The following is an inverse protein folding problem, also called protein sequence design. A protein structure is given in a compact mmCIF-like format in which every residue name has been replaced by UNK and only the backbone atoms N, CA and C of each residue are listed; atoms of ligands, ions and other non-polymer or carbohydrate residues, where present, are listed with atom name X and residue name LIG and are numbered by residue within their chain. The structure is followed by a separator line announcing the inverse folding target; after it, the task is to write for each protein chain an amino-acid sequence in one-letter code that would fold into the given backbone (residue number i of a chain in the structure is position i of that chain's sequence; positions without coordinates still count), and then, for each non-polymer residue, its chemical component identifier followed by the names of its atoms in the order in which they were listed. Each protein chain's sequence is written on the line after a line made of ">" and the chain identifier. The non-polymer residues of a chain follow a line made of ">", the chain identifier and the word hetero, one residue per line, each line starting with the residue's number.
data_IF_192515000596
#
_entry.id   IF_192515000596
#
_cell.length_a   1.000
_cell.length_b   1.000
_cell.length_c   1.000
_cell.angle_alpha   90.00
_cell.angle_beta   90.00
_cell.angle_gamma   90.00
#
_symmetry.space_group_name_H-M   'P 1'
#
loop_
_entity.id
_entity.type
_entity.pdbx_description
1 polymer ?
#
# COMPACT_ATOMS: atom_id res chain seq x y z
N UNK A 1 -3.64 36.60 5.76
CA UNK A 1 -4.69 36.34 5.50
C UNK A 1 -5.56 35.14 6.30
N UNK A 2 -6.52 35.37 6.65
CA UNK A 2 -7.29 34.60 7.84
C UNK A 2 -7.30 33.03 7.67
N UNK A 3 -7.13 32.24 8.76
CA UNK A 3 -7.02 30.64 8.99
C UNK A 3 -8.50 30.19 8.01
N UNK A 4 -7.79 29.39 7.32
CA UNK A 4 -8.95 28.66 6.28
C UNK A 4 -10.03 28.22 7.22
N UNK A 5 -10.01 27.46 8.61
CA UNK A 5 -10.77 26.73 9.15
C UNK A 5 -12.01 27.92 10.12
N UNK A 6 -11.40 28.93 10.27
CA UNK A 6 -11.98 30.30 10.58
C UNK A 6 -12.95 31.18 9.58
N UNK A 7 -12.51 30.62 8.35
CA UNK A 7 -13.40 31.18 7.55
C UNK A 7 -14.53 29.59 7.22
N UNK A 8 -14.23 28.85 7.07
CA UNK A 8 -15.35 27.57 7.16
C UNK A 8 -16.46 27.71 8.24
N UNK A 9 -15.78 27.56 9.41
CA UNK A 9 -16.91 27.66 11.29
C UNK A 9 -17.25 29.34 10.85
N UNK A 10 -17.22 30.35 10.16
CA UNK A 10 -17.95 31.50 10.81
C UNK A 10 -18.54 31.28 9.17
N UNK A 11 -18.47 30.67 7.93
CA UNK A 11 -19.58 30.68 7.13
C UNK A 11 -20.82 29.79 7.63
N UNK A 12 -20.47 28.94 8.62
CA UNK A 12 -21.38 27.88 9.23
C UNK A 12 -22.39 28.50 10.17
N UNK A 13 -21.82 29.57 10.77
CA UNK A 13 -22.59 30.42 12.25
C UNK A 13 -21.45 30.26 13.21
N UNK A 14 -20.67 29.81 13.18
CA UNK A 14 -19.22 29.26 14.20
C UNK A 14 -18.76 30.60 14.57
N UNK A 15 -18.59 31.35 16.18
CA UNK A 15 -17.78 32.16 16.14
C UNK A 15 -16.10 31.55 16.23
N UNK A 16 -15.73 33.12 15.91
CA UNK A 16 -13.62 32.75 16.36
C UNK A 16 -13.23 31.75 18.05
N UNK A 17 -14.35 31.57 18.62
CA UNK A 17 -14.16 31.01 20.18
C UNK A 17 -15.27 29.93 19.46
N UNK A 18 -15.00 28.40 19.55
CA UNK A 18 -15.72 27.32 19.95
C UNK A 18 -15.79 27.26 21.14
N UNK A 19 -16.73 26.93 21.83
CA UNK A 19 -16.75 26.28 23.52
C UNK A 19 -17.54 24.88 23.29
N UNK A 20 -16.87 24.04 23.98
CA UNK A 20 -17.07 22.33 24.41
C UNK A 20 -18.89 22.22 24.60
N UNK A 21 -19.71 23.16 25.05
CA UNK A 21 -21.67 22.98 24.64
C UNK A 21 -21.69 22.79 23.21
N UNK A 22 -21.33 23.17 22.02
CA UNK A 22 -21.69 23.66 20.50
C UNK A 22 -21.45 21.95 19.94
N UNK A 23 -20.87 20.72 20.46
CA UNK A 23 -21.05 19.83 19.64
C UNK A 23 -22.32 19.29 19.28
N UNK A 24 -23.46 19.89 19.78
CA UNK A 24 -25.15 19.59 19.81
C UNK A 24 -25.48 20.23 18.13
N UNK A 25 -24.82 21.68 17.94
CA UNK A 25 -24.61 22.24 17.20
C UNK A 25 -24.10 21.67 15.53
N UNK A 26 -22.78 21.07 15.77
CA UNK A 26 -22.30 20.14 14.85
C UNK A 26 -22.71 19.36 14.25
N UNK A 27 -23.74 18.76 14.96
CA UNK A 27 -23.93 17.47 14.68
C UNK A 27 -25.51 17.67 13.82
N UNK A 28 -26.44 19.32 14.17
CA UNK A 28 -27.28 19.17 13.43
C UNK A 28 -26.80 20.04 12.20
N UNK A 29 -25.90 20.93 11.96
CA UNK A 29 -25.25 21.31 11.23
C UNK A 29 -24.59 20.23 10.07
N UNK A 30 -24.08 19.30 10.87
CA UNK A 30 -23.79 17.98 9.74
C UNK A 30 -25.23 17.09 9.05
N UNK A 31 -25.95 16.87 9.73
CA UNK A 31 -27.35 16.35 9.23
C UNK A 31 -27.84 17.13 8.17
N UNK A 32 -28.19 18.62 7.98
CA UNK A 32 -28.31 19.43 6.89
C UNK A 32 -27.64 19.51 6.07
N UNK A 33 -26.08 18.96 5.91
CA UNK A 33 -25.32 19.10 4.60
C UNK A 33 -26.09 17.62 4.23
N UNK A 34 -26.16 17.87 2.55
CA UNK A 34 -26.01 16.38 1.66
C UNK A 34 -24.89 15.93 1.00
N UNK A 35 -23.62 16.48 1.45
CA UNK A 35 -22.73 15.73 0.37
C UNK A 35 -21.82 15.65 1.80
N UNK A 36 -21.23 14.17 1.66
CA UNK A 36 -20.30 13.74 2.54
C UNK A 36 -19.26 14.35 2.72
N UNK A 37 -18.61 15.33 1.27
CA UNK A 37 -17.29 15.92 1.66
C UNK A 37 -17.28 16.57 2.80
N UNK A 38 -18.65 17.80 2.87
CA UNK A 38 -19.11 18.60 3.04
C UNK A 38 -19.05 18.66 4.89
N UNK A 39 -19.76 17.24 5.44
CA UNK A 39 -19.58 16.90 6.83
C UNK A 39 -18.18 16.54 7.22
N UNK A 40 -17.68 15.83 6.01
CA UNK A 40 -15.84 15.91 6.21
C UNK A 40 -14.90 16.88 6.99
N UNK A 41 -14.92 18.15 6.08
CA UNK A 41 -14.21 19.40 6.06
C UNK A 41 -14.84 19.63 7.03
N UNK A 42 -16.29 20.11 7.90
CA UNK A 42 -17.18 20.49 8.91
C UNK A 42 -16.39 19.87 10.21
N UNK A 43 -16.46 18.34 10.15
CA UNK A 43 -15.60 17.80 11.58
C UNK A 43 -14.37 17.97 11.75
N UNK A 44 -13.56 18.00 10.55
CA UNK A 44 -12.07 18.70 10.45
C UNK A 44 -11.70 19.72 10.98
N UNK A 45 -12.89 20.42 10.41
CA UNK A 45 -12.79 22.28 11.05
C UNK A 45 -12.72 22.04 12.73
N UNK A 46 -14.14 21.40 12.69
CA UNK A 46 -14.36 21.75 14.46
C UNK A 46 -13.50 20.85 15.77
N UNK A 47 -13.00 20.02 15.10
CA UNK A 47 -12.20 19.34 15.63
C UNK A 47 -10.62 19.46 15.75
N UNK A 48 -10.02 20.72 15.08
CA UNK A 48 -9.07 20.98 14.85
C UNK A 48 -8.94 22.28 15.78
N UNK A 49 -10.14 22.81 16.12
CA UNK A 49 -10.82 24.52 16.78
C UNK A 49 -10.90 23.55 18.73
N UNK A 50 -11.40 22.80 18.54
CA UNK A 50 -11.47 22.28 19.79
C UNK A 50 -10.47 21.79 20.72
N UNK A 51 -9.57 21.12 19.82
CA UNK A 51 -8.27 20.48 20.43
C UNK A 51 -6.99 21.78 20.81
N UNK A 52 -6.21 21.08 21.65
CA UNK A 52 -4.84 22.17 21.97
C UNK A 52 -4.26 22.52 20.57
N UNK A 53 -5.06 22.87 19.43
CA UNK A 53 -4.19 22.60 17.98
C UNK A 53 -4.54 24.09 17.12
N UNK A 54 -4.92 24.80 18.66
CA UNK A 54 -5.51 26.31 18.12
C UNK A 54 -4.05 27.32 17.08
N UNK A 55 -3.31 27.33 17.58
CA UNK A 55 -1.98 27.48 17.44
C UNK A 55 -1.24 26.94 15.72
N UNK A 56 -1.78 25.97 15.50
CA UNK A 56 -1.18 25.35 14.05
C UNK A 56 -2.10 24.95 12.99
N UNK A 57 -1.62 25.62 11.53
CA UNK A 57 -2.45 25.67 10.87
C UNK A 57 -3.22 23.96 10.07
N UNK A 58 -4.79 24.09 9.49
CA UNK A 58 -4.72 22.95 9.15
C UNK A 58 -4.44 21.86 8.20
N UNK A 59 -3.17 22.29 7.68
CA UNK A 59 -2.52 21.44 7.10
C UNK A 59 -1.35 20.59 7.81
N UNK A 60 -1.08 21.70 9.17
CA UNK A 60 0.02 20.95 10.14
C UNK A 60 -1.18 20.08 11.41
N UNK A 61 -2.01 20.31 11.40
CA UNK A 61 -3.13 19.14 11.98
C UNK A 61 -3.21 18.33 11.47
N UNK A 62 -3.51 17.90 10.01
CA UNK A 62 -4.19 17.06 9.68
C UNK A 62 -2.95 16.26 9.45
N UNK A 63 -0.96 16.51 9.39
CA UNK A 63 -0.42 16.11 9.33
C UNK A 63 -0.10 15.04 10.68
N UNK A 64 -0.12 16.08 11.71
CA UNK A 64 -0.35 15.57 13.21
C UNK A 64 -1.11 14.23 13.50
N UNK A 65 -2.36 14.64 13.04
CA UNK A 65 -3.23 13.42 13.15
C UNK A 65 -3.23 12.33 12.26
N UNK A 66 -2.37 12.35 11.00
CA UNK A 66 -2.11 11.33 9.83
C UNK A 66 -1.04 10.58 10.68
N UNK A 67 0.33 11.04 11.51
CA UNK A 67 1.23 10.61 12.32
C UNK A 67 1.00 9.77 13.29
N UNK A 68 -0.09 10.90 14.11
CA UNK A 68 -0.25 9.39 15.10
C UNK A 68 -1.60 8.68 14.73
N UNK A 69 -2.32 8.54 13.51
CA UNK A 69 -2.94 7.43 12.98
C UNK A 69 -1.51 6.21 12.52
N UNK A 70 -0.53 6.92 12.02
CA UNK A 70 0.12 5.96 11.68
C UNK A 70 0.59 5.19 12.89
N UNK A 71 1.20 5.91 14.00
CA UNK A 71 1.64 5.27 15.44
C UNK A 71 0.85 4.40 15.67
N UNK A 72 -0.01 4.65 16.24
CA UNK A 72 -1.55 3.36 16.51
C UNK A 72 -1.59 2.51 15.75
N UNK A 73 -1.27 2.22 14.15
CA UNK A 73 -1.77 1.32 13.42
C UNK A 73 -0.20 0.66 13.26
N UNK A 74 0.81 1.84 13.88
CA UNK A 74 2.35 0.40 13.83
C UNK A 74 2.23 -0.38 15.04
N UNK A 75 1.64 0.24 16.29
CA UNK A 75 1.66 -0.18 17.49
C UNK A 75 0.63 -1.61 17.52
N UNK A 76 -0.61 -1.53 16.91
CA UNK A 76 -1.43 -2.18 16.51
C UNK A 76 -0.97 -3.78 15.23
N UNK A 77 -0.44 -3.21 14.36
CA UNK A 77 0.62 -4.81 13.47
C UNK A 77 1.31 -5.22 14.84
N UNK A 78 2.31 -4.74 15.42
CA UNK A 78 3.04 -4.97 16.44
C UNK A 78 2.80 -5.92 17.45
N UNK A 79 1.47 -5.39 17.83
CA UNK A 79 0.90 -6.21 18.75
C UNK A 79 0.38 -7.88 17.94
N UNK A 80 -0.10 -7.52 17.14
CA UNK A 80 -0.90 -8.60 16.54
C UNK A 80 0.17 -10.04 16.00
N UNK A 81 1.29 -9.07 15.45
CA UNK A 81 2.70 -10.09 15.02
C UNK A 81 3.33 -10.85 16.29
N UNK A 82 3.23 -9.69 17.37
CA UNK A 82 3.93 -10.63 18.48
C UNK A 82 2.94 -11.18 19.14
N UNK A 83 1.58 -11.05 19.33
CA UNK A 83 0.58 -11.97 20.08
C UNK A 83 0.75 -13.80 18.89
N UNK A 84 0.62 -13.29 17.52
CA UNK A 84 0.78 -14.62 16.80
C UNK A 84 1.85 -14.61 16.02
N UNK A 85 3.08 -14.84 16.83
CA UNK A 85 4.61 -14.90 16.17
C UNK A 85 4.50 -16.03 15.11
N UNK A 86 4.33 -17.12 16.19
CA UNK A 86 4.46 -18.46 15.85
C UNK A 86 3.68 -18.81 14.40
N UNK A 87 2.17 -18.77 14.20
CA UNK A 87 0.94 -18.96 13.67
C UNK A 87 1.39 -17.92 11.78
N UNK A 88 1.99 -16.31 12.60
CA UNK A 88 1.81 -15.74 11.15
C UNK A 88 3.21 -15.69 10.64
N UNK A 89 4.71 -16.04 11.37
CA UNK A 89 5.81 -16.26 10.46
C UNK A 89 5.89 -18.11 9.84
N UNK A 90 5.32 -18.50 10.35
CA UNK A 90 5.06 -20.53 10.27
C UNK A 90 4.26 -20.44 8.90
N UNK A 91 2.39 -19.60 8.46
CA UNK A 91 2.23 -19.84 7.45
C UNK A 91 2.92 -18.70 6.16
N UNK A 92 3.52 -17.49 6.59
CA UNK A 92 4.17 -16.87 5.57
C UNK A 92 5.56 -17.22 5.10
N UNK A 93 6.42 -18.01 6.10
CA UNK A 93 7.21 -18.97 5.78
C UNK A 93 6.83 -20.13 5.08
N UNK A 94 5.98 -20.98 5.16
CA UNK A 94 5.90 -22.01 4.07
C UNK A 94 4.73 -21.20 2.84
N UNK A 95 4.25 -20.41 2.49
CA UNK A 95 3.83 -19.78 1.68
C UNK A 95 5.01 -18.99 0.77
N UNK A 96 6.24 -18.70 1.40
CA UNK A 96 7.47 -18.32 -0.11
C UNK A 96 8.27 -19.33 -0.15
N UNK A 97 7.93 -20.60 1.15
CA UNK A 97 8.76 -21.94 0.32
C UNK A 97 7.75 -22.56 -0.69
N UNK A 98 6.53 -22.22 -0.68
CA UNK A 98 6.06 -22.94 -1.93
C UNK A 98 5.69 -22.28 -3.07
N UNK A 99 6.03 -20.63 -3.04
CA UNK A 99 6.76 -19.61 -4.53
C UNK A 99 8.04 -20.02 -4.42
N UNK A 100 8.60 -20.09 -3.83
CA UNK A 100 10.39 -20.30 -4.06
C UNK A 100 10.58 -21.61 -4.45
N UNK A 101 9.55 -23.02 -4.38
CA UNK A 101 9.76 -24.42 -4.33
C UNK A 101 9.62 -24.89 -5.84
N UNK A 102 9.14 -23.75 -6.73
CA UNK A 102 9.45 -23.63 -7.87
C UNK A 102 10.12 -23.43 -8.63
N UNK A 103 11.22 -22.55 -7.90
CA UNK A 103 12.48 -22.18 -8.37
C UNK A 103 13.58 -23.10 -7.95
N UNK A 104 14.08 -23.57 -9.45
CA UNK A 104 15.63 -24.33 -9.07
C UNK A 104 16.29 -23.35 -8.11
N UNK A 105 17.52 -24.61 -7.66
CA UNK A 105 18.44 -24.28 -6.61
C UNK A 105 19.29 -22.78 -6.85
N UNK A 106 19.68 -22.73 -7.99
CA UNK A 106 20.39 -21.84 -7.98
C UNK A 106 19.90 -20.29 -8.15
N UNK A 107 18.27 -19.82 -7.48
CA UNK A 107 17.87 -19.06 -8.36
C UNK A 107 18.04 -17.90 -6.51
N UNK A 108 18.45 -16.63 -6.54
CA UNK A 108 18.68 -15.75 -5.71
C UNK A 108 17.30 -15.05 -5.77
N UNK A 109 16.55 -14.72 -4.22
CA UNK A 109 15.23 -13.91 -4.68
C UNK A 109 15.00 -12.87 -3.75
N UNK A 110 15.08 -11.53 -4.63
CA UNK A 110 14.34 -10.34 -3.79
C UNK A 110 13.09 -10.04 -3.64
N UNK A 111 13.05 -9.46 -2.08
CA UNK A 111 11.15 -9.66 -1.64
C UNK A 111 11.55 -7.81 -1.73
N UNK A 112 10.33 -7.46 -2.12
CA UNK A 112 9.44 -6.51 -2.10
C UNK A 112 8.04 -6.06 -1.38
N UNK A 113 7.80 -6.39 -0.22
CA UNK A 113 6.81 -6.25 0.59
C UNK A 113 6.34 -5.18 1.01
N UNK A 114 4.59 -5.38 0.84
CA UNK A 114 4.15 -4.17 0.57
C UNK A 114 3.02 -4.36 1.90
N UNK A 115 3.20 -5.05 2.70
CA UNK A 115 2.52 -5.15 4.18
C UNK A 115 3.49 -4.46 5.09
N UNK A 116 2.93 -4.18 6.01
CA UNK A 116 3.39 -3.25 7.26
C UNK A 116 3.90 -4.09 8.29
N UNK A 117 4.29 -5.60 7.89
CA UNK A 117 5.13 -6.45 8.72
C UNK A 117 6.33 -6.32 7.98
N UNK A 118 7.82 -6.29 8.94
CA UNK A 118 8.73 -6.22 8.38
C UNK A 118 9.29 -7.93 7.97
N UNK A 119 10.18 -7.72 6.86
CA UNK A 119 11.09 -8.96 6.39
C UNK A 119 11.89 -9.61 7.62
N UNK A 120 11.68 -10.27 8.04
CA UNK A 120 12.25 -11.39 9.47
C UNK A 120 12.41 -12.84 8.72
N UNK A 121 13.03 -13.12 8.11
CA UNK A 121 13.45 -14.33 7.71
C UNK A 121 14.45 -15.15 8.55
N UNK A 122 14.82 -14.73 9.51
CA UNK A 122 15.36 -15.71 10.60
C UNK A 122 15.43 -16.56 11.09
N UNK A 123 14.35 -17.60 10.89
CA UNK A 123 13.91 -18.34 11.57
C UNK A 123 14.13 -20.07 10.17
N UNK A 124 14.21 -19.44 8.87
CA UNK A 124 14.53 -20.40 7.71
C UNK A 124 15.79 -20.19 7.56
N UNK A 125 16.43 -21.44 7.48
CA UNK A 125 18.16 -20.75 7.17
C UNK A 125 18.19 -21.30 5.69
N UNK A 126 17.55 -22.19 5.03
CA UNK A 126 16.87 -21.96 3.15
C UNK A 126 16.39 -20.72 2.74
N UNK A 127 15.52 -20.07 3.42
CA UNK A 127 15.11 -19.13 2.64
C UNK A 127 15.50 -17.97 2.98
N UNK A 128 17.12 -17.47 3.58
CA UNK A 128 17.92 -16.85 3.86
C UNK A 128 19.08 -16.82 3.19
N UNK A 129 19.05 -18.45 2.33
CA UNK A 129 20.35 -18.66 1.61
C UNK A 129 19.65 -17.78 0.08
N UNK A 130 18.56 -18.18 -0.19
CA UNK A 130 17.35 -18.09 -1.42
C UNK A 130 17.64 -16.35 -1.20
N UNK A 131 17.33 -15.94 0.18
CA UNK A 131 16.43 -14.20 0.22
C UNK A 131 17.83 -13.53 -0.19
N UNK A 132 18.21 -12.62 -1.56
CA UNK A 132 19.48 -12.22 -1.03
C UNK A 132 19.24 -10.96 -0.21
N UNK A 133 20.49 -9.80 -0.02
CA UNK A 133 20.29 -8.85 0.57
C UNK A 133 19.28 -7.67 0.42
N UNK A 134 18.81 -8.08 -1.15
CA UNK A 134 17.71 -7.13 -1.46
C UNK A 134 15.96 -7.41 -0.61
N UNK A 135 15.44 -6.60 0.11
CA UNK A 135 14.45 -6.86 0.74
C UNK A 135 14.15 -5.16 0.89
N UNK A 136 12.60 -4.45 0.68
CA UNK A 136 12.24 -3.81 0.92
C UNK A 136 10.82 -4.15 1.82
N UNK A 137 10.56 -2.98 2.49
CA UNK A 137 9.30 -2.69 2.65
C UNK A 137 8.32 -1.71 2.09
N UNK A 138 8.28 -1.21 1.11
CA UNK A 138 6.67 -0.54 0.35
C UNK A 138 6.69 0.50 0.96
N UNK A 139 6.06 0.54 2.01
CA UNK A 139 4.96 1.07 2.95
C UNK A 139 5.97 1.30 4.30
N UNK A 140 6.91 1.04 4.67
CA UNK A 140 7.43 1.02 5.83
C UNK A 140 6.95 -0.31 6.75
N UNK A 141 7.41 -0.35 8.02
CA UNK A 141 6.43 -1.48 8.86
C UNK A 141 6.38 -1.29 10.33
N UNK A 142 5.90 -2.10 11.17
CA UNK A 142 6.27 -1.83 12.52
C UNK A 142 7.49 -1.04 12.79
N UNK A 143 8.64 -1.33 12.70
CA UNK A 143 9.95 -1.15 12.91
C UNK A 143 10.62 0.11 12.49
N UNK A 144 9.88 0.39 11.28
CA UNK A 144 10.55 1.10 10.13
C UNK A 144 9.74 2.44 9.59
N UNK A 145 9.02 2.76 10.28
CA UNK A 145 7.75 3.62 10.63
C UNK A 145 6.58 3.29 9.40
N UNK A 146 5.38 3.03 9.95
CA UNK A 146 4.24 2.91 8.37
C UNK A 146 3.84 3.98 7.74
N UNK A 147 3.75 4.61 6.33
CA UNK A 147 3.42 5.51 5.80
C UNK A 147 2.42 5.28 4.92
N UNK A 148 1.46 6.43 5.10
CA UNK A 148 0.24 6.09 4.64
C UNK A 148 0.08 8.00 4.08
N UNK A 149 -0.45 7.04 2.65
CA UNK A 149 -0.79 8.80 2.16
C UNK A 149 -1.31 8.67 0.13
N UNK A 150 -1.59 9.29 -0.28
CA UNK A 150 -1.75 9.37 -1.67
C UNK A 150 -0.75 9.48 -2.74
N UNK A 151 -1.12 8.86 -3.74
CA UNK A 151 -0.14 8.51 -5.07
C UNK A 151 0.01 10.19 -5.54
N UNK A 152 0.78 10.30 -6.12
CA UNK A 152 1.25 11.77 -6.88
C UNK A 152 0.10 11.65 -8.45
N UNK A 153 0.14 9.99 -8.78
CA UNK A 153 -0.72 10.16 -9.87
C UNK A 153 -2.25 10.81 -9.80
N UNK A 154 -2.51 10.84 -8.39
CA UNK A 154 -4.17 10.96 -8.20
C UNK A 154 -4.10 12.38 -7.93
N UNK A 155 -3.15 13.18 -7.93
CA UNK A 155 -2.97 14.33 -8.10
C UNK A 155 -3.14 15.66 -9.67
N UNK A 156 -4.00 15.35 -9.87
CA UNK A 156 -4.48 17.05 -11.05
C UNK A 156 -3.51 17.81 -11.05
N UNK A 157 -2.34 18.29 -11.27
CA UNK A 157 -1.76 19.22 -11.46
C UNK A 157 -0.73 19.59 -9.79
N UNK A 158 0.41 18.84 -9.70
CA UNK A 158 1.26 19.26 -8.34
C UNK A 158 1.48 20.85 -8.41
N UNK A 159 1.61 21.38 -9.56
CA UNK A 159 1.72 22.76 -9.03
C UNK A 159 0.24 24.12 -8.68
N UNK A 160 -0.98 22.90 -9.02
CA UNK A 160 -2.20 23.65 -8.34
C UNK A 160 -2.25 23.40 -6.63
N UNK A 161 -1.81 22.29 -6.46
CA UNK A 161 -1.95 21.61 -5.23
C UNK A 161 -0.94 22.24 -3.69
N UNK A 162 0.08 22.83 -3.84
CA UNK A 162 0.38 24.11 -3.05
C UNK A 162 0.80 23.23 -1.66
N UNK A 163 0.29 23.42 -0.39
CA UNK A 163 0.23 22.26 0.77
C UNK A 163 -0.13 20.70 0.76
N UNK A 164 -0.60 20.29 -0.05
CA UNK A 164 -1.85 18.94 -0.27
C UNK A 164 -0.30 17.78 -0.73
N UNK A 165 1.03 18.70 -1.29
CA UNK A 165 2.16 17.59 -1.73
C UNK A 165 2.22 16.45 -0.58
N UNK A 166 2.39 17.23 0.74
CA UNK A 166 3.29 16.59 1.70
C UNK A 166 2.59 15.67 2.18
N UNK A 167 1.28 15.03 2.26
CA UNK A 167 0.79 14.33 2.46
C UNK A 167 0.78 13.34 1.16
N UNK A 168 1.76 13.01 0.57
CA UNK A 168 1.99 11.78 -0.71
C UNK A 168 3.23 11.10 -0.17
N UNK A 169 2.53 9.64 -0.59
CA UNK A 169 3.76 8.97 -0.60
C UNK A 169 5.39 9.07 -0.42
N UNK A 170 5.34 9.56 -2.08
CA UNK A 170 6.46 10.52 -2.49
C UNK A 170 7.13 11.63 -1.68
N UNK A 171 6.17 12.59 -1.60
CA UNK A 171 7.02 13.52 -0.61
C UNK A 171 7.31 12.63 0.48
N UNK A 172 6.56 11.97 1.83
CA UNK A 172 6.61 11.41 3.10
C UNK A 172 8.39 10.23 2.73
N UNK A 173 8.32 10.10 1.43
CA UNK A 173 9.51 8.55 1.01
C UNK A 173 10.58 9.72 0.65
N UNK A 174 10.59 10.53 0.03
CA UNK A 174 11.64 11.58 0.10
C UNK A 174 12.10 12.69 1.51
N UNK A 175 11.55 12.82 2.18
CA UNK A 175 11.66 13.62 3.72
C UNK A 175 12.73 12.20 4.37
N UNK A 176 12.30 11.19 4.43
CA UNK A 176 12.47 10.06 5.53
C UNK A 176 14.12 9.73 4.47
N UNK A 177 15.36 10.72 5.70
CA UNK A 177 16.23 9.64 5.05
C UNK A 177 16.65 8.57 5.45
N UNK A 178 16.73 7.47 4.16
CA UNK A 178 16.62 6.00 4.78
C UNK A 178 18.14 6.01 4.27
N UNK A 179 19.00 5.33 5.21
CA UNK A 179 20.78 5.22 5.13
C UNK A 179 21.27 3.91 4.20
N UNK A 180 20.25 3.60 3.58
CA UNK A 180 20.35 2.42 2.88
C UNK A 180 20.10 2.44 1.57
N UNK A 181 20.58 2.90 0.21
CA UNK A 181 19.87 2.20 -0.91
C UNK A 181 20.03 0.94 -1.28
N UNK A 182 19.20 -0.14 -0.39
CA UNK A 182 19.03 -1.77 -1.08
C UNK A 182 18.46 -1.41 -2.64
N UNK A 183 19.73 -1.77 -3.20
CA UNK A 183 19.06 -2.47 -4.98
C UNK A 183 18.40 -3.66 -4.58
N UNK A 184 17.56 -2.87 -4.95
CA UNK A 184 15.84 -4.49 -4.82
C UNK A 184 15.78 -5.06 -6.01
N UNK A 185 16.07 -4.62 -7.24
CA UNK A 185 16.33 -5.01 -8.59
C UNK A 185 17.78 -5.03 -9.39
N UNK A 186 18.21 -6.26 -8.96
CA UNK A 186 19.45 -6.98 -9.46
C UNK A 186 18.96 -6.67 -11.42
N UNK A 187 20.19 -7.09 -11.76
CA UNK A 187 19.93 -7.05 -13.50
C UNK A 187 19.80 -8.37 -14.47
N UNK A 188 19.24 -9.17 -13.55
CA UNK A 188 19.30 -10.90 -13.94
C UNK A 188 18.06 -11.46 -13.75
N UNK A 189 17.30 -10.64 -13.17
CA UNK A 189 15.52 -10.94 -12.70
C UNK A 189 14.98 -11.39 -14.09
N UNK A 190 14.81 -12.80 -13.48
CA UNK A 190 13.53 -13.53 -14.90
C UNK A 190 12.27 -13.53 -14.86
N UNK A 191 12.16 -13.57 -13.33
CA UNK A 191 10.64 -13.80 -13.00
C UNK A 191 10.39 -12.97 -11.82
N UNK A 192 8.94 -12.52 -12.07
CA UNK A 192 8.17 -11.63 -10.65
C UNK A 192 7.16 -12.64 -10.29
N UNK A 193 7.07 -12.54 -8.69
CA UNK A 193 6.17 -13.04 -8.44
C UNK A 193 5.33 -12.06 -7.84
N UNK A 194 4.15 -12.29 -7.87
CA UNK A 194 3.05 -11.64 -7.26
C UNK A 194 2.30 -12.75 -6.41
N UNK A 195 1.92 -11.86 -5.13
CA UNK A 195 1.14 -12.98 -3.79
C UNK A 195 0.37 -12.20 -2.79
N UNK A 196 -0.55 -12.23 -2.63
CA UNK A 196 -1.17 -11.29 -1.76
C UNK A 196 -1.32 -10.17 -2.01
N UNK A 197 -1.35 -9.71 -2.93
CA UNK A 197 -1.59 -7.89 -2.92
C UNK A 197 -3.05 -7.96 -4.15
N UNK A 198 -3.68 -7.02 -3.73
CA UNK A 198 -5.04 -6.27 -5.01
C UNK A 198 -4.81 -6.02 -6.14
N UNK A 199 -3.54 -5.46 -6.31
CA UNK A 199 -2.82 -4.65 -7.63
C UNK A 199 -3.61 -4.00 -7.61
N UNK A 200 -4.21 -3.01 -6.34
CA UNK A 200 -4.80 -1.65 -6.68
C UNK A 200 -3.57 -0.20 -7.01
N UNK A 201 -4.80 0.43 -7.88
CA UNK A 201 -4.30 1.74 -8.44
C UNK A 201 -3.46 2.29 -7.60
N UNK A 202 -3.64 2.86 -6.49
CA UNK A 202 -2.77 3.39 -5.55
C UNK A 202 -1.35 2.94 -5.54
N UNK A 203 -0.56 1.46 -6.14
CA UNK A 203 0.37 0.53 -6.02
C UNK A 203 1.12 0.85 -7.89
N UNK A 204 0.03 1.00 -8.14
CA UNK A 204 0.56 1.02 -10.29
C UNK A 204 2.12 1.71 -10.35
N UNK A 205 2.66 3.22 -9.76
CA UNK A 205 3.80 3.67 -9.85
C UNK A 205 5.31 2.51 -9.34
N UNK A 206 4.85 1.74 -8.35
CA UNK A 206 5.77 0.72 -8.12
C UNK A 206 5.90 -0.65 -9.27
N UNK A 207 5.52 -0.64 -9.34
CA UNK A 207 4.99 -2.26 -10.84
C UNK A 207 5.05 -1.26 -12.03
N UNK A 208 4.80 -0.25 -12.70
CA UNK A 208 5.34 0.68 -13.57
C UNK A 208 6.81 0.65 -13.51
N UNK A 209 7.39 1.04 -12.64
CA UNK A 209 8.98 1.37 -11.97
C UNK A 209 9.54 0.32 -12.44
N UNK A 210 9.11 -1.21 -11.82
CA UNK A 210 9.79 -2.39 -11.95
C UNK A 210 10.06 -2.74 -13.31
N UNK A 211 8.81 -2.61 -14.30
CA UNK A 211 8.23 -3.36 -15.38
C UNK A 211 8.86 -2.60 -16.55
N UNK A 212 9.35 -1.35 -16.36
CA UNK A 212 10.10 -0.49 -17.20
C UNK A 212 11.70 -0.38 -17.20
N UNK A 213 12.17 -0.77 -15.89
CA UNK A 213 13.54 -1.31 -15.50
C UNK A 213 13.91 -2.80 -15.95
N UNK A 214 12.76 -3.75 -15.77
CA UNK A 214 13.17 -4.88 -16.23
C UNK A 214 12.84 -4.76 -18.14
N UNK A 215 12.10 -4.19 -18.66
CA UNK A 215 11.53 -3.75 -19.97
C UNK A 215 10.50 -4.91 -20.73
N UNK A 216 10.17 -5.61 -19.60
CA UNK A 216 8.81 -6.81 -19.45
C UNK A 216 8.44 -7.05 -21.16
N UNK A 217 8.45 -5.85 -21.72
CA UNK A 217 7.95 -5.65 -23.10
C UNK A 217 9.28 -6.73 -24.24
N UNK A 218 10.46 -6.16 -23.87
CA UNK A 218 11.34 -5.93 -24.77
C UNK A 218 11.76 -7.81 -24.40
N UNK A 219 11.89 -7.75 -22.95
CA UNK A 219 12.89 -8.86 -22.34
C UNK A 219 11.65 -10.22 -21.71
N UNK A 220 12.56 -11.46 -21.83
CA UNK A 220 11.86 -12.92 -21.41
C UNK A 220 11.43 -13.10 -19.83
N UNK A 221 11.11 -11.94 -19.44
CA UNK A 221 10.31 -11.40 -18.21
C UNK A 221 9.03 -12.69 -17.60
N UNK A 222 9.00 -13.21 -17.49
CA UNK A 222 7.59 -13.98 -16.47
C UNK A 222 6.88 -13.62 -15.31
N UNK A 223 5.60 -13.44 -15.91
CA UNK A 223 4.98 -12.90 -14.31
C UNK A 223 4.05 -13.42 -13.96
N UNK A 224 4.13 -14.05 -12.92
CA UNK A 224 2.76 -14.86 -12.17
C UNK A 224 2.49 -14.49 -11.17
N UNK A 225 0.82 -14.21 -11.59
CA UNK A 225 0.37 -14.10 -10.29
C UNK A 225 -0.36 -15.36 -8.96
N UNK A 226 0.10 -15.12 -7.89
CA UNK A 226 -0.52 -15.98 -7.49
C UNK A 226 -1.78 -15.64 -6.14
N UNK A 227 -2.85 -16.10 -6.11
CA UNK A 227 -4.12 -16.34 -5.77
C UNK A 227 -3.88 -17.30 -4.89
N UNK A 228 -4.80 -17.28 -3.56
CA UNK A 228 -5.37 -18.00 -2.75
C UNK A 228 -6.55 -18.39 -2.56
N UNK A 229 -7.60 -19.43 -2.31
CA UNK A 229 -9.07 -19.75 -2.57
C UNK A 229 -9.55 -19.31 -1.48
N UNK A 230 -9.80 -17.83 -0.61
CA UNK A 230 -10.31 -17.48 0.58
C UNK A 230 -12.01 -17.41 0.69
N UNK A 231 -12.68 -16.64 -0.33
CA UNK A 231 -13.60 -16.77 -1.05
C UNK A 231 -14.15 -17.26 -2.24
N UNK A 232 -15.39 -16.64 -2.85
CA UNK A 232 -15.85 -17.24 -3.97
C UNK A 232 -14.79 -15.78 -5.05
N UNK A 233 -14.73 -16.02 -6.53
CA UNK A 233 -14.32 -15.23 -6.96
C UNK A 233 -13.02 -14.46 -7.36
N UNK A 234 -12.36 -15.33 -6.23
CA UNK A 234 -11.13 -14.73 -5.84
C UNK A 234 -10.26 -14.50 -7.58
N UNK A 235 -9.99 -15.85 -7.85
CA UNK A 235 -9.56 -16.22 -9.20
C UNK A 235 -9.69 -15.04 -10.21
N UNK A 236 -10.95 -14.87 -10.15
CA UNK A 236 -11.94 -13.40 -11.47
C UNK A 236 -11.26 -12.32 -10.92
N UNK A 237 -11.18 -11.84 -9.34
CA UNK A 237 -11.02 -10.32 -8.78
C UNK A 237 -9.64 -10.46 -9.50
N UNK A 238 -8.78 -11.20 -9.19
CA UNK A 238 -7.65 -11.46 -9.45
C UNK A 238 -7.03 -11.41 -11.08
N UNK A 239 -7.94 -11.92 -12.04
CA UNK A 239 -7.59 -12.08 -13.49
C UNK A 239 -8.04 -10.73 -13.66
N UNK A 240 -9.45 -9.43 -13.24
CA UNK A 240 -9.32 -8.49 -13.46
C UNK A 240 -8.01 -7.32 -12.97
N UNK A 241 -7.74 -7.69 -11.86
CA UNK A 241 -6.69 -6.71 -11.38
C UNK A 241 -5.73 -7.19 -12.28
N UNK A 242 -4.89 -7.79 -12.64
CA UNK A 242 -3.92 -8.12 -13.26
C UNK A 242 -4.10 -7.71 -14.90
N UNK A 243 -5.25 -7.76 -15.82
CA UNK A 243 -5.46 -7.28 -16.69
C UNK A 243 -5.47 -5.56 -16.89
N UNK A 244 -5.97 -5.12 -15.51
CA UNK A 244 -6.40 -3.78 -15.37
C UNK A 244 -4.59 -2.55 -14.55
N UNK A 245 -4.02 -3.77 -14.27
CA UNK A 245 -2.48 -3.34 -13.97
C UNK A 245 -1.95 -3.30 -15.75
N UNK A 246 -1.79 -4.49 -16.21
CA UNK A 246 -1.01 -4.23 -17.85
C UNK A 246 -1.82 -3.36 -18.65
N UNK A 247 -3.27 -3.19 -18.83
CA UNK A 247 -3.62 -1.93 -19.54
C UNK A 247 -3.22 -0.87 -18.93
N UNK A 248 -2.72 -0.57 -17.51
CA UNK A 248 -2.39 0.76 -17.37
C UNK A 248 -1.28 0.94 -17.70
N UNK A 249 -0.19 -0.04 -17.31
CA UNK A 249 1.31 0.18 -18.13
C UNK A 249 1.20 0.00 -19.40
N UNK A 250 0.18 -0.58 -20.26
CA UNK A 250 0.52 -0.49 -21.58
C UNK A 250 0.41 1.02 -22.14
N UNK A 251 -0.50 1.78 -21.30
CA UNK A 251 -0.76 3.25 -21.60
C UNK A 251 0.45 4.18 -21.85
N UNK A 252 1.20 3.99 -21.18
CA UNK A 252 2.55 4.96 -20.84
C UNK A 252 3.62 4.91 -21.93
N UNK A 253 3.19 3.49 -23.00
CA UNK A 253 3.88 3.59 -23.89
C UNK A 253 4.04 4.65 -25.06
N UNK A 254 4.82 5.08 -25.73
CA UNK A 254 5.06 6.00 -27.10
C UNK A 254 3.86 5.40 -28.23
N UNK A 255 4.53 4.07 -28.09
CA UNK A 255 3.53 3.18 -29.58
C UNK A 255 2.18 2.97 -28.35
N UNK A 256 1.32 3.72 -29.00
CA UNK A 256 -0.36 3.04 -28.43
C UNK A 256 -0.52 2.14 -29.12
N UNK A 257 -0.42 1.43 -29.93
CA UNK A 257 -0.65 -0.03 -30.58
C UNK A 257 0.27 -1.41 -29.86
N UNK A 258 1.62 -1.19 -29.65
CA UNK A 258 2.21 -1.85 -29.09
C UNK A 258 1.65 -2.16 -26.99
N UNK A 259 1.27 -0.98 -26.70
CA UNK A 259 0.51 -0.79 -25.16
C UNK A 259 -0.61 -1.11 -25.12
N UNK A 260 -1.65 -1.27 -26.27
CA UNK A 260 -2.64 -1.68 -26.26
C UNK A 260 -2.83 -3.62 -26.29
N UNK A 261 -1.45 -3.81 -26.75
CA UNK A 261 -1.45 -5.52 -27.37
C UNK A 261 -0.58 -6.15 -26.12
N UNK A 262 0.20 -5.47 -25.08
CA UNK A 262 1.28 -5.98 -24.41
C UNK A 262 0.51 -7.11 -23.44
N UNK A 263 -0.76 -6.79 -22.73
CA UNK A 263 -1.48 -8.33 -22.43
C UNK A 263 -1.47 -9.37 -23.35
N UNK A 264 -1.76 -9.27 -24.30
CA UNK A 264 -1.87 -10.09 -25.91
C UNK A 264 -0.50 -10.57 -26.19
N UNK A 265 0.44 -9.90 -26.26
CA UNK A 265 1.71 -10.49 -26.09
C UNK A 265 2.71 -11.07 -25.54
N UNK A 266 1.97 -11.00 -24.14
CA UNK A 266 2.79 -11.70 -23.16
C UNK A 266 2.03 -12.99 -22.64
N UNK A 267 0.64 -13.18 -22.98
CA UNK A 267 -0.06 -14.70 -22.71
C UNK A 267 0.32 -15.58 -24.23
N UNK A 268 0.34 -14.85 -25.45
CA UNK A 268 1.05 -15.34 -26.50
C UNK A 268 2.47 -16.09 -25.93
N UNK A 269 3.25 -15.21 -25.47
CA UNK A 269 4.50 -15.85 -25.33
C UNK A 269 4.58 -16.83 -24.02
N UNK A 270 3.28 -17.32 -23.24
CA UNK A 270 3.41 -17.99 -21.79
C UNK A 270 4.08 -17.42 -20.84
N UNK A 271 4.25 -15.86 -21.26
CA UNK A 271 4.87 -14.55 -19.80
C UNK A 271 4.05 -14.44 -18.76
N UNK A 272 2.98 -14.48 -18.83
CA UNK A 272 1.86 -13.96 -17.85
C UNK A 272 0.84 -15.17 -17.31
N UNK A 273 0.57 -15.59 -16.04
CA UNK A 273 -0.26 -16.42 -15.78
C UNK A 273 -1.12 -15.95 -14.45
N UNK A 274 -1.81 -16.45 -14.08
CA UNK A 274 -2.50 -16.33 -12.65
C UNK A 274 -3.35 -17.46 -12.73
N UNK A 275 -2.55 -17.88 -11.15
CA UNK A 275 -2.19 -19.50 -10.79
C UNK A 275 -2.57 -19.65 -9.34
N UNK A 276 -3.35 -20.09 -8.94
CA UNK A 276 -3.94 -20.88 -7.34
C UNK A 276 -2.71 -21.20 -6.55
N UNK A 277 -2.36 -20.85 -5.62
CA UNK A 277 -0.84 -20.85 -4.72
C UNK A 277 -1.90 -22.14 -3.68
N UNK A 278 -1.94 -23.34 -4.17
CA UNK A 278 -2.59 -24.51 -2.85
C UNK A 278 -1.97 -24.36 -1.74
N UNK A 279 -2.70 -23.71 -0.18
CA UNK A 279 -2.18 -23.52 1.19
C UNK A 279 -3.24 -24.37 1.53
N UNK A 280 -2.64 -25.85 1.50
CA UNK A 280 -3.35 -26.80 2.50
C UNK A 280 -2.85 -25.89 4.00
N UNK A 281 -4.01 -26.15 4.49
CA UNK A 281 -3.89 -26.06 6.17
C UNK A 281 -3.62 -27.07 6.47
N UNK A 282 -2.44 -27.05 7.17
CA UNK A 282 -2.42 -28.35 8.13
C UNK A 282 -3.22 -28.39 9.04
N UNK A 283 -4.32 -28.98 9.52
CA UNK A 283 -5.16 -29.07 10.47
C UNK A 283 -4.04 -28.33 11.76
N UNK A 284 -5.28 -27.18 12.26
CA UNK A 284 -5.38 -26.59 13.00
C UNK A 284 -6.59 -27.12 14.13
N UNK A 285 -7.34 -27.30 13.05
CA UNK A 285 -8.79 -28.13 14.17
C UNK A 285 -7.91 -29.77 14.74
N UNK A 286 -6.87 -29.58 15.74
CA UNK A 286 -7.06 -30.89 17.02
C UNK A 286 -6.37 -30.48 18.45
N UNK A 287 -6.73 -28.93 18.74
CA UNK A 287 -6.27 -28.99 19.98
C UNK A 287 -7.25 -28.07 20.04
N UNK A 288 -8.42 -28.56 20.93
CA UNK A 288 -9.62 -28.15 21.95
C UNK A 288 -10.50 -29.34 21.75
N UNK A 289 -10.49 -30.56 22.14
CA UNK A 289 -10.92 -31.21 23.01
C UNK A 289 -10.71 -32.44 23.61
N UNK A 290 -10.35 -31.41 25.70
CA UNK A 290 -10.01 -32.32 26.91
C UNK A 290 -10.37 -30.99 27.42
#
# INVERSE_FOLDING_TARGET
>A
MSDPINIILNNCGFGENLEDEQENDLYNLMEERLEEKDKYVLSVAFIHKLNSYSNCSLEEFLMLELNKYEKYFSDYIKTEVTNKYEEYHKTRNNILTKLSGGLGATHSISVMNFNFTPNQFSDSVKLNEKIGLAHVNVHGSYLANSIFGIDTKSLEDIDTIGSGYRFTKTYRKLTLKTKRSTEILYHDITDIIFYGHSLGQADYAYFQSIFDYLDIYNNTIVLTFYYSDYKENVREEQTIAVRNLIEEYGKTFDNKHKGKNLLHKLLLEERISVTDLEIYEEDYSSKDMK
#
